data_IF_566036174178
#
_entry.id   IF_566036174178
#
_cell.length_a   1.000
_cell.length_b   1.000
_cell.length_c   1.000
_cell.angle_alpha   90.00
_cell.angle_beta   90.00
_cell.angle_gamma   90.00
#
_symmetry.space_group_name_H-M   'P 1'
#
loop_
_entity.id
_entity.type
_entity.pdbx_description
1 polymer ?
#
# COMPACT_ATOMS: atom_id res chain seq x y z
N UNK A 1 -66.24 -0.46 -7.47
CA UNK A 1 -65.31 0.48 -6.17
C UNK A 1 -65.04 1.63 -6.98
N UNK A 2 -64.99 2.93 -6.34
CA UNK A 2 -64.74 4.12 -6.84
C UNK A 2 -63.49 4.35 -7.29
N UNK A 3 -63.24 5.66 -7.87
CA UNK A 3 -61.78 6.58 -8.73
C UNK A 3 -61.88 7.26 -7.34
N UNK A 4 -60.57 7.90 -7.28
CA UNK A 4 -60.11 9.12 -6.82
C UNK A 4 -58.86 8.81 -5.98
N UNK A 5 -57.90 9.47 -6.19
CA UNK A 5 -57.56 10.83 -5.90
C UNK A 5 -56.02 11.66 -6.65
N UNK A 6 -56.27 12.26 -6.83
CA UNK A 6 -55.94 13.61 -8.03
C UNK A 6 -54.33 14.61 -7.12
N UNK A 7 -53.37 14.04 -7.62
CA UNK A 7 -52.04 15.22 -7.12
C UNK A 7 -51.54 15.69 -7.94
N UNK A 8 -50.88 16.74 -8.08
CA UNK A 8 -51.30 18.00 -7.96
C UNK A 8 -50.65 18.80 -8.60
N UNK A 9 -51.25 19.71 -9.72
CA UNK A 9 -50.53 20.96 -9.97
C UNK A 9 -50.39 21.64 -8.87
N UNK A 10 -48.93 22.03 -8.93
CA UNK A 10 -48.36 22.90 -8.20
C UNK A 10 -46.95 23.31 -8.60
N UNK A 11 -46.32 23.33 -9.78
CA UNK A 11 -45.05 23.27 -10.51
C UNK A 11 -45.01 24.64 -11.35
N UNK A 12 -46.30 25.80 -11.51
CA UNK A 12 -46.11 26.65 -12.06
C UNK A 12 -45.32 27.87 -11.62
N UNK A 13 -43.99 28.11 -10.64
CA UNK A 13 -43.37 28.89 -10.40
C UNK A 13 -41.87 28.56 -11.02
N UNK A 14 -41.59 28.69 -12.27
CA UNK A 14 -40.94 28.57 -13.08
C UNK A 14 -40.16 30.26 -12.28
N UNK A 15 -38.82 30.12 -12.26
CA UNK A 15 -38.75 31.53 -12.79
C UNK A 15 -37.89 32.48 -11.31
N UNK A 16 -36.55 32.62 -11.12
CA UNK A 16 -35.31 33.21 -11.41
C UNK A 16 -35.96 34.45 -9.87
N UNK A 17 -34.72 33.92 -9.09
CA UNK A 17 -34.10 34.81 -8.46
C UNK A 17 -32.94 34.36 -8.25
N UNK A 18 -31.72 34.82 -8.77
CA UNK A 18 -30.34 34.94 -8.61
C UNK A 18 -29.99 35.05 -7.75
N UNK A 19 -29.19 34.55 -6.65
CA UNK A 19 -28.55 35.21 -6.14
C UNK A 19 -27.08 34.62 -5.92
N UNK A 20 -26.52 35.23 -6.40
CA UNK A 20 -24.85 34.58 -7.07
C UNK A 20 -24.16 35.29 -5.72
N UNK A 21 -23.01 34.46 -5.61
CA UNK A 21 -21.85 34.77 -4.67
C UNK A 21 -21.82 34.50 -3.24
N UNK A 22 -21.56 33.24 -2.71
CA UNK A 22 -20.78 32.85 -1.65
C UNK A 22 -19.72 31.87 -1.81
N UNK A 23 -18.83 32.14 -2.94
CA UNK A 23 -17.20 31.47 -2.38
C UNK A 23 -17.51 29.69 -1.71
N UNK A 24 -17.03 28.73 -2.83
CA UNK A 24 -16.34 27.57 -2.26
C UNK A 24 -14.94 27.70 -1.94
N UNK A 25 -14.77 27.46 -0.59
CA UNK A 25 -13.47 27.29 -0.80
C UNK A 25 -13.08 26.20 -1.70
N UNK A 26 -12.00 26.64 -2.50
CA UNK A 26 -11.61 25.74 -2.97
C UNK A 26 -10.47 24.80 -2.65
N UNK A 27 -10.81 23.49 -2.15
CA UNK A 27 -10.53 22.72 -1.81
C UNK A 27 -10.37 21.75 -3.39
N UNK A 28 -8.69 22.34 -3.61
CA UNK A 28 -8.35 21.77 -4.39
C UNK A 28 -7.62 20.47 -4.00
N UNK A 29 -8.24 19.47 -3.39
CA UNK A 29 -7.73 17.95 -3.03
C UNK A 29 -6.63 17.65 -4.12
N UNK A 30 -5.69 18.11 -3.76
CA UNK A 30 -4.47 17.71 -3.98
C UNK A 30 -4.35 16.44 -3.45
N UNK A 31 -4.76 15.10 -4.72
CA UNK A 31 -5.42 13.88 -4.48
C UNK A 31 -4.19 12.77 -4.81
N UNK A 32 -3.47 13.12 -3.90
CA UNK A 32 -2.42 12.07 -3.32
C UNK A 32 -1.26 11.92 -4.59
N UNK A 33 0.03 11.94 -4.04
CA UNK A 33 0.95 11.38 -4.82
C UNK A 33 0.72 9.67 -4.94
N UNK A 34 0.04 9.28 -5.89
CA UNK A 34 -0.11 7.64 -5.70
C UNK A 34 1.01 7.40 -5.29
N UNK A 35 0.68 6.54 -3.82
CA UNK A 35 1.62 5.85 -2.88
C UNK A 35 1.15 4.44 -4.21
N UNK A 36 3.21 4.75 -4.56
CA UNK A 36 3.58 3.63 -4.89
C UNK A 36 4.27 3.54 -4.26
N UNK A 37 3.38 2.37 -3.26
CA UNK A 37 3.67 1.23 -2.33
C UNK A 37 4.80 0.18 -3.36
N UNK A 38 5.68 0.71 -3.40
CA UNK A 38 6.57 -0.02 -4.03
C UNK A 38 6.51 -1.61 -3.54
N UNK A 39 5.90 -2.74 -4.26
CA UNK A 39 6.64 -3.88 -3.33
C UNK A 39 7.61 -3.55 -2.98
N UNK A 40 8.05 -3.63 -1.73
CA UNK A 40 9.11 -4.14 -1.16
C UNK A 40 9.13 -5.75 -1.02
N UNK A 41 9.38 -6.18 -2.49
CA UNK A 41 10.15 -7.64 -2.90
C UNK A 41 10.84 -7.73 -1.55
N UNK A 42 10.98 -8.29 -0.43
CA UNK A 42 11.59 -8.52 0.60
C UNK A 42 12.77 -9.40 -0.12
N UNK A 43 13.78 -8.87 -0.19
CA UNK A 43 14.74 -9.15 -0.11
C UNK A 43 14.60 -10.03 0.34
N UNK A 44 14.10 -11.74 0.09
CA UNK A 44 14.81 -12.78 0.73
C UNK A 44 16.45 -13.22 0.50
N UNK A 45 16.91 -12.85 1.73
CA UNK A 45 18.35 -12.96 2.07
C UNK A 45 18.67 -14.62 2.21
N UNK A 46 19.79 -14.27 1.58
CA UNK A 46 20.34 -15.61 0.85
C UNK A 46 21.15 -16.14 1.79
N UNK A 47 20.45 -16.92 2.85
CA UNK A 47 21.18 -17.72 3.92
C UNK A 47 21.40 -19.06 4.00
N UNK A 48 22.24 -19.47 4.08
CA UNK A 48 22.32 -20.96 3.76
C UNK A 48 22.96 -21.63 5.12
N UNK A 49 22.52 -22.57 5.46
CA UNK A 49 23.47 -24.05 6.56
C UNK A 49 24.40 -24.33 5.73
N UNK A 50 25.59 -24.36 6.60
CA UNK A 50 27.44 -24.00 6.58
C UNK A 50 26.93 -25.69 7.47
N UNK A 51 27.99 -26.73 7.04
CA UNK A 51 28.77 -27.50 8.24
C UNK A 51 30.06 -27.31 7.77
N UNK A 52 30.50 -26.91 9.13
CA UNK A 52 32.16 -27.36 9.32
C UNK A 52 32.30 -28.39 9.45
N UNK A 53 34.23 -28.31 8.95
CA UNK A 53 34.94 -29.73 9.21
C UNK A 53 35.04 -30.01 10.99
N UNK A 54 34.97 -28.74 11.69
CA UNK A 54 34.95 -29.29 13.12
C UNK A 54 33.51 -29.76 13.69
N UNK A 55 32.61 -30.21 12.64
CA UNK A 55 31.17 -30.74 12.79
C UNK A 55 29.99 -29.67 13.32
N UNK A 56 30.63 -28.57 13.27
CA UNK A 56 29.95 -27.64 13.71
C UNK A 56 29.16 -26.80 12.56
N UNK A 57 27.50 -26.84 12.82
CA UNK A 57 26.82 -26.40 11.40
C UNK A 57 26.31 -24.92 11.99
N UNK A 58 25.78 -24.11 11.43
CA UNK A 58 25.63 -22.49 11.18
C UNK A 58 25.00 -22.09 10.37
N UNK A 59 23.92 -21.24 10.13
CA UNK A 59 23.49 -20.14 9.32
C UNK A 59 24.17 -19.10 8.90
N UNK A 60 24.53 -18.50 7.85
CA UNK A 60 25.48 -17.59 7.59
C UNK A 60 24.87 -17.04 5.80
N UNK A 61 24.96 -15.95 5.66
CA UNK A 61 24.55 -15.45 4.22
C UNK A 61 25.80 -16.01 3.50
N UNK A 62 25.43 -16.30 2.63
CA UNK A 62 25.65 -16.58 1.37
C UNK A 62 27.31 -15.95 0.68
N UNK A 63 28.13 -16.03 1.08
CA UNK A 63 29.35 -15.61 0.49
C UNK A 63 29.85 -16.38 -0.25
N UNK A 64 31.49 -16.02 -0.62
CA UNK A 64 32.58 -16.49 -1.37
C UNK A 64 33.56 -17.12 0.00
N UNK A 65 33.23 -16.76 0.81
CA UNK A 65 34.03 -17.33 1.81
C UNK A 65 33.41 -16.69 3.54
N UNK A 66 33.09 -17.89 4.20
CA UNK A 66 32.72 -18.02 5.44
C UNK A 66 33.26 -18.73 6.63
N UNK A 67 33.09 -18.18 7.59
CA UNK A 67 34.23 -18.19 9.11
C UNK A 67 33.39 -19.57 9.90
N UNK A 68 33.66 -19.70 10.31
CA UNK A 68 33.52 -20.99 11.58
C UNK A 68 32.93 -20.11 12.77
N UNK A 69 32.36 -19.96 13.76
CA UNK A 69 32.02 -19.02 15.00
C UNK A 69 32.57 -19.86 15.97
N UNK A 70 32.51 -21.29 15.77
CA UNK A 70 33.53 -22.20 17.02
C UNK A 70 34.74 -22.28 16.45
N UNK A 71 35.37 -22.88 15.79
CA UNK A 71 36.79 -23.09 15.29
C UNK A 71 37.82 -21.76 14.75
N UNK A 72 36.89 -20.48 14.31
CA UNK A 72 37.77 -19.63 13.29
C UNK A 72 38.28 -20.27 11.93
N UNK A 73 38.13 -21.26 11.26
CA UNK A 73 38.47 -22.07 10.31
C UNK A 73 37.65 -21.06 9.06
N UNK A 74 38.09 -20.81 8.45
CA UNK A 74 37.42 -20.29 6.83
C UNK A 74 37.05 -21.18 5.82
N UNK A 75 35.94 -21.41 5.39
CA UNK A 75 35.49 -22.18 4.25
C UNK A 75 35.17 -21.17 3.30
N UNK A 76 35.78 -21.31 1.82
CA UNK A 76 36.02 -21.34 0.55
C UNK A 76 35.02 -22.25 -0.50
N UNK A 77 34.28 -21.66 -1.15
CA UNK A 77 33.92 -22.47 -2.20
C UNK A 77 34.09 -21.71 -4.11
#
# INVERSE_FOLDING_TARGET
MLVRSKRGERSARRQVRSAHGAERPSAASRSAPAAREARHGGQSQDRALYTCECGYAFEALVTTSVGCPHCARTQAW
#
